data_IF_236812046349
#
_entry.id   IF_236812046349
#
_cell.length_a   1.000
_cell.length_b   1.000
_cell.length_c   1.000
_cell.angle_alpha   90.00
_cell.angle_beta   90.00
_cell.angle_gamma   90.00
#
_symmetry.space_group_name_H-M   'P 1'
#
loop_
_entity.id
_entity.type
_entity.pdbx_description
1 polymer ?
#
# COMPACT_ATOMS: atom_id res chain seq x y z
N UNK A 1 -13.48 -3.33 -0.99
CA UNK A 1 -12.82 -2.12 -1.14
C UNK A 1 -13.35 -0.46 -2.28
N UNK A 2 -12.50 -0.99 -3.12
CA UNK A 2 -11.90 -0.06 -4.25
C UNK A 2 -13.01 0.55 -5.26
N UNK A 3 -14.58 -0.20 -5.12
CA UNK A 3 -15.63 -0.11 -5.76
C UNK A 3 -16.71 0.07 -5.02
N UNK A 4 -17.08 -0.69 -4.17
CA UNK A 4 -18.03 -0.33 -3.73
C UNK A 4 -18.37 0.67 -2.24
N UNK A 5 -17.08 0.77 -1.44
CA UNK A 5 -17.37 2.05 -0.64
C UNK A 5 -16.97 3.39 -1.34
N UNK A 6 -16.22 3.50 -2.16
CA UNK A 6 -16.58 5.14 -2.60
C UNK A 6 -17.42 5.10 -2.80
N UNK A 7 -18.72 4.32 -3.94
CA UNK A 7 -19.88 4.64 -4.57
C UNK A 7 -20.62 5.15 -3.11
N UNK A 8 -21.05 3.70 -2.29
CA UNK A 8 -21.55 4.18 -0.95
C UNK A 8 -21.16 6.18 -0.77
N UNK A 9 -20.15 6.28 -0.39
CA UNK A 9 -19.83 7.53 0.55
C UNK A 9 -20.17 8.50 -0.64
N UNK A 10 -19.69 8.69 -1.82
CA UNK A 10 -20.15 9.44 -2.39
C UNK A 10 -21.75 9.66 -2.61
N UNK A 11 -22.56 8.67 -2.77
CA UNK A 11 -24.08 8.78 -2.87
C UNK A 11 -24.53 9.53 -1.47
N UNK A 12 -23.90 8.99 -0.54
CA UNK A 12 -24.33 9.43 1.10
C UNK A 12 -24.19 10.59 1.29
N UNK A 13 -22.69 11.41 0.81
CA UNK A 13 -22.62 13.11 1.13
C UNK A 13 -22.18 13.78 0.11
N UNK A 14 -23.09 14.38 -0.04
CA UNK A 14 -22.75 15.15 -1.33
C UNK A 14 -21.80 16.35 -1.67
N UNK A 15 -21.11 16.66 -0.43
CA UNK A 15 -19.66 17.45 -0.13
C UNK A 15 -18.65 17.09 -0.86
N UNK A 16 -19.02 15.28 -0.76
CA UNK A 16 -17.11 14.77 -1.00
C UNK A 16 -17.59 14.86 -2.64
N UNK A 17 -15.96 15.13 -2.85
CA UNK A 17 -15.48 14.99 -4.56
C UNK A 17 -15.13 13.75 -4.40
N UNK A 18 -15.50 13.25 -5.90
CA UNK A 18 -15.62 12.16 -6.39
C UNK A 18 -14.21 12.41 -7.37
N UNK A 19 -13.21 13.29 -7.88
CA UNK A 19 -12.67 13.57 -8.49
C UNK A 19 -11.42 12.64 -7.74
N UNK A 20 -10.51 11.90 -9.06
CA UNK A 20 -9.49 11.54 -8.38
C UNK A 20 -8.36 12.03 -7.14
N UNK A 21 -8.08 13.64 -7.98
CA UNK A 21 -7.15 14.10 -7.34
C UNK A 21 -7.72 14.97 -5.94
N UNK A 22 -8.93 14.48 -5.38
CA UNK A 22 -8.97 14.80 -3.96
C UNK A 22 -9.60 13.01 -3.54
N UNK A 23 -8.94 12.39 -3.64
CA UNK A 23 -9.08 11.04 -3.25
C UNK A 23 -8.11 10.36 -2.80
N UNK A 24 -7.48 10.02 -1.78
CA UNK A 24 -6.42 9.76 -1.00
C UNK A 24 -6.55 8.22 -0.07
N UNK A 25 -6.03 7.75 -0.05
CA UNK A 25 -6.09 6.25 0.97
C UNK A 25 -4.59 5.98 1.30
N UNK A 26 -5.01 5.79 3.12
CA UNK A 26 -3.81 5.54 3.95
C UNK A 26 -4.30 4.27 4.86
N UNK A 27 -3.16 3.45 4.82
CA UNK A 27 -3.31 2.92 6.17
C UNK A 27 -1.78 1.95 6.60
N UNK A 28 -2.14 1.27 8.34
CA UNK A 28 -0.72 1.00 8.64
C UNK A 28 -0.71 -0.93 8.85
N UNK A 29 -0.20 -1.37 8.55
CA UNK A 29 0.04 -3.14 8.94
C UNK A 29 -0.98 -3.79 7.30
N UNK A 30 -1.64 -4.42 8.06
CA UNK A 30 -2.76 -4.70 6.80
C UNK A 30 -3.20 -4.13 6.02
N UNK A 31 -3.67 -2.42 6.77
CA UNK A 31 -4.40 -1.64 6.16
C UNK A 31 -3.31 -0.81 5.36
N UNK A 32 -1.70 -1.02 5.62
CA UNK A 32 -0.56 -0.22 4.68
C UNK A 32 -0.83 -1.20 3.37
N UNK A 33 -0.63 -3.01 3.49
CA UNK A 33 -0.54 -3.36 2.25
C UNK A 33 -2.01 -3.02 1.44
N UNK A 34 -3.11 -3.28 2.27
CA UNK A 34 -4.59 -2.73 1.58
C UNK A 34 -4.91 -1.81 0.97
N UNK A 35 -4.59 -0.52 1.34
CA UNK A 35 -4.31 0.83 0.74
C UNK A 35 -3.82 0.82 -0.45
N UNK A 36 -2.26 0.29 -0.10
CA UNK A 36 -1.32 0.09 -1.44
C UNK A 36 -1.79 -0.61 -2.79
N UNK A 37 -2.13 -1.76 -2.21
CA UNK A 37 -2.66 -3.12 -3.16
C UNK A 37 -4.14 -2.55 -3.74
N UNK A 38 -4.97 -1.20 -3.29
CA UNK A 38 -6.38 -1.28 -3.43
C UNK A 38 -5.57 0.53 -4.44
N UNK A 39 -4.84 1.21 -4.46
CA UNK A 39 -4.46 2.25 -5.18
C UNK A 39 -3.68 1.47 -6.39
N UNK A 40 -3.14 0.67 -6.58
CA UNK A 40 -2.47 0.33 -7.14
C UNK A 40 -3.56 -0.78 -8.54
N UNK A 41 -4.28 -0.85 -7.71
CA UNK A 41 -5.77 -1.94 -8.02
C UNK A 41 -6.50 -0.77 -9.35
N UNK A 42 -6.66 0.71 -8.87
CA UNK A 42 -7.94 1.57 -8.76
C UNK A 42 -6.91 2.61 -9.04
N UNK A 43 -5.98 3.16 -9.95
CA UNK A 43 -4.92 4.13 -9.93
C UNK A 43 -6.04 5.19 -10.73
N UNK A 44 -6.94 5.00 -11.29
CA UNK A 44 -8.13 5.99 -11.76
C UNK A 44 -8.54 6.50 -10.54
N UNK A 45 -8.74 5.99 -9.25
CA UNK A 45 -9.48 6.56 -8.17
C UNK A 45 -8.56 7.17 -7.00
N UNK A 46 -7.59 7.04 -6.82
CA UNK A 46 -7.03 7.70 -6.32
C UNK A 46 -5.44 8.45 -6.22
N UNK A 47 -5.15 10.01 -6.53
CA UNK A 47 -4.05 10.34 -6.66
C UNK A 47 -2.90 10.13 -5.45
N UNK A 48 -2.77 10.44 -4.35
CA UNK A 48 -1.95 8.73 -3.25
C UNK A 48 -2.51 7.79 -2.61
N UNK A 49 -1.45 7.02 -2.13
CA UNK A 49 -1.35 6.55 -1.03
C UNK A 49 -0.14 6.56 -0.04
N UNK A 50 -0.89 6.34 1.63
CA UNK A 50 -0.11 6.21 2.62
C UNK A 50 -0.01 5.00 3.18
N UNK A 51 1.40 4.04 2.95
CA UNK A 51 1.13 2.80 3.60
C UNK A 51 2.49 2.56 4.32
N UNK A 52 1.98 2.32 5.66
CA UNK A 52 2.64 2.19 6.68
C UNK A 52 2.73 0.87 7.53
N UNK A 53 4.05 0.41 7.80
CA UNK A 53 4.68 -0.91 7.78
C UNK A 53 3.17 -1.90 6.43
N UNK A 54 3.53 -1.85 5.71
CA UNK A 54 2.88 -2.49 5.10
C UNK A 54 3.53 -3.99 4.65
N UNK A 55 4.18 -4.17 3.80
CA UNK A 55 5.27 -5.31 3.07
C UNK A 55 4.29 -5.99 2.35
N UNK A 56 5.10 -6.74 1.21
CA UNK A 56 4.36 -7.69 0.47
C UNK A 56 3.96 -8.36 0.93
N UNK A 57 2.51 -8.98 0.52
CA UNK A 57 2.00 -10.57 0.86
C UNK A 57 2.95 -11.41 0.23
N UNK A 58 3.56 -11.49 -0.78
CA UNK A 58 3.96 -11.95 -1.98
C UNK A 58 5.75 -12.57 -0.92
N UNK A 59 6.44 -11.46 -0.08
CA UNK A 59 7.27 -11.83 0.85
C UNK A 59 6.93 -12.54 2.21
N UNK A 60 5.77 -12.59 2.32
CA UNK A 60 5.44 -13.35 4.06
C UNK A 60 6.03 -14.59 4.04
N UNK A 61 6.55 -15.37 5.24
CA UNK A 61 6.46 -16.63 5.36
C UNK A 61 5.38 -17.40 5.54
N UNK A 62 5.15 -18.27 4.96
CA UNK A 62 4.48 -19.63 4.51
C UNK A 62 4.99 -20.85 4.90
N UNK A 63 6.02 -21.03 5.45
CA UNK A 63 6.78 -22.23 5.52
C UNK A 63 5.86 -23.08 6.43
N UNK A 64 5.43 -23.29 7.48
CA UNK A 64 4.66 -23.71 8.95
C UNK A 64 3.40 -24.36 7.96
N UNK A 65 3.20 -25.82 8.14
CA UNK A 65 1.27 -25.89 7.40
C UNK A 65 -0.19 -25.07 7.57
N UNK A 66 0.08 -24.86 9.03
CA UNK A 66 -1.03 -23.84 9.25
C UNK A 66 -1.11 -22.26 8.30
N UNK A 67 0.32 -21.48 8.33
CA UNK A 67 0.47 -20.82 7.74
C UNK A 67 0.17 -21.05 6.29
N UNK A 68 0.65 -22.03 5.78
CA UNK A 68 0.36 -22.48 3.78
C UNK A 68 -0.99 -22.67 4.12
N UNK A 69 -1.81 -23.23 5.06
CA UNK A 69 -3.60 -22.95 4.73
C UNK A 69 -3.96 -21.84 4.78
N UNK A 70 -3.88 -21.18 5.71
CA UNK A 70 -4.36 -20.08 5.61
C UNK A 70 -4.02 -18.92 4.46
N UNK A 71 -2.44 -19.14 3.76
CA UNK A 71 -2.14 -18.42 2.52
C UNK A 71 -3.26 -18.78 1.67
N UNK A 72 -3.64 -20.15 1.22
CA UNK A 72 -4.61 -21.05 0.22
C UNK A 72 -6.16 -20.42 0.79
N UNK A 73 -6.43 -20.43 1.63
CA UNK A 73 -7.97 -19.62 2.02
C UNK A 73 -7.83 -17.92 1.47
N UNK A 74 -6.91 -17.65 1.70
CA UNK A 74 -6.80 -15.98 1.55
C UNK A 74 -7.07 -15.71 0.44
N UNK A 75 -5.60 -16.11 -0.38
CA UNK A 75 -5.28 -15.96 -1.72
C UNK A 75 -5.31 -16.78 -2.97
N UNK A 76 -5.93 -18.38 -2.35
CA UNK A 76 -5.70 -19.32 -3.28
C UNK A 76 -4.67 -19.89 -4.06
N UNK A 77 -4.23 -20.54 -4.99
CA UNK A 77 -3.08 -21.32 -5.09
C UNK A 77 -2.21 -20.21 -6.74
N UNK A 78 -1.37 -20.73 -6.58
CA UNK A 78 -0.32 -20.21 -7.71
C UNK A 78 0.92 -19.26 -6.88
N UNK A 79 1.54 -18.87 -7.21
CA UNK A 79 2.33 -17.44 -6.94
C UNK A 79 1.90 -16.26 -6.62
N UNK A 80 2.10 -15.99 -5.13
CA UNK A 80 1.51 -14.30 -5.19
C UNK A 80 2.44 -13.33 -6.13
N UNK A 81 3.72 -12.98 -6.01
CA UNK A 81 4.65 -12.78 -7.13
C UNK A 81 4.39 -12.66 -8.62
N UNK A 82 3.44 -13.59 -8.84
CA UNK A 82 2.65 -13.82 -10.50
C UNK A 82 1.39 -13.44 -10.20
N UNK A 83 0.61 -12.77 -9.29
CA UNK A 83 -0.75 -12.60 -9.62
C UNK A 83 -1.08 -10.88 -8.84
N UNK A 84 -2.34 -11.25 -8.88
CA UNK A 84 -2.91 -9.38 -8.12
C UNK A 84 -2.59 -9.22 -6.96
N UNK A 85 -2.64 -10.12 -6.04
CA UNK A 85 -2.20 -10.08 -4.37
C UNK A 85 -0.51 -9.37 -4.14
N UNK A 86 -0.11 -9.33 -5.25
CA UNK A 86 1.62 -9.26 -4.79
C UNK A 86 1.54 -7.92 -5.45
N UNK A 87 1.75 -6.81 -4.23
CA UNK A 87 2.15 -5.40 -4.83
C UNK A 87 3.08 -5.09 -6.37
N UNK A 88 4.59 -5.43 -5.75
CA UNK A 88 5.56 -5.58 -7.15
C UNK A 88 4.87 -5.93 -8.37
N UNK A 89 4.15 -7.31 -8.43
CA UNK A 89 3.36 -7.60 -9.76
C UNK A 89 2.19 -6.42 -10.22
N UNK A 90 1.86 -5.97 -8.87
CA UNK A 90 0.89 -4.99 -9.63
C UNK A 90 1.37 -3.43 -10.47
N UNK A 91 2.15 -3.66 -9.19
CA UNK A 91 3.30 -2.09 -9.71
C UNK A 91 3.80 -3.05 -10.86
N UNK A 92 4.39 -3.47 -10.85
CA UNK A 92 5.29 -3.94 -12.80
C UNK A 92 3.78 -3.83 -13.37
N UNK A 93 2.28 -4.29 -14.14
CA UNK A 93 1.62 -3.69 -14.38
C UNK A 93 1.31 -2.38 -15.06
N UNK A 94 1.16 -1.63 -13.68
CA UNK A 94 0.94 -0.18 -13.94
C UNK A 94 2.27 0.38 -14.80
N UNK A 95 3.62 0.27 -14.66
CA UNK A 95 4.97 0.91 -15.43
C UNK A 95 4.19 0.28 -17.01
N UNK A 96 3.45 -0.96 -17.06
CA UNK A 96 3.32 -1.02 -18.78
C UNK A 96 2.30 -0.23 -19.40
N UNK A 97 1.53 0.21 -18.26
CA UNK A 97 0.28 0.55 -19.07
C UNK A 97 0.16 2.62 -18.71
N UNK A 98 -0.30 3.23 -19.59
CA UNK A 98 -0.63 4.42 -20.03
C UNK A 98 -1.71 5.23 -19.05
N UNK A 99 -0.96 5.10 -17.69
CA UNK A 99 -2.27 5.87 -16.78
C UNK A 99 -1.62 6.44 -15.91
N UNK A 100 -2.37 7.32 -15.44
CA UNK A 100 -2.13 8.35 -13.79
C UNK A 100 -1.22 7.12 -12.90
N UNK A 101 -0.95 7.09 -12.13
CA UNK A 101 0.40 6.67 -11.17
C UNK A 101 -0.07 7.20 -9.49
N UNK A 102 -0.29 6.52 -8.72
CA UNK A 102 -0.74 7.91 -7.44
C UNK A 102 0.57 7.86 -7.09
N UNK A 103 0.85 8.81 -6.37
CA UNK A 103 1.73 8.96 -5.49
C UNK A 103 1.89 8.31 -3.88
N UNK A 104 3.21 7.60 -3.91
CA UNK A 104 3.53 6.80 -2.53
C UNK A 104 4.25 7.05 -2.16
N UNK A 105 3.81 7.15 -0.65
CA UNK A 105 4.63 7.67 0.41
C UNK A 105 4.11 6.40 1.28
N UNK A 106 5.56 5.65 1.52
CA UNK A 106 5.77 4.50 2.12
C UNK A 106 6.80 4.40 3.33
N UNK A 107 6.85 4.02 4.22
CA UNK A 107 6.56 4.53 5.73
C UNK A 107 7.08 2.78 6.66
N UNK A 108 8.98 2.88 7.19
CA UNK A 108 8.29 1.20 8.55
C UNK A 108 9.25 1.82 9.53
N UNK A 109 8.68 1.59 10.34
CA UNK A 109 10.17 1.81 11.61
C UNK A 109 10.92 0.71 11.52
N UNK A 110 12.07 1.37 12.01
CA UNK A 110 13.44 0.64 11.81
C UNK A 110 13.68 -0.64 12.78
N UNK A 111 12.48 -0.92 13.70
CA UNK A 111 11.99 -1.90 14.89
C UNK A 111 11.10 -2.63 14.13
N UNK A 112 10.58 -2.49 13.33
CA UNK A 112 9.70 -3.33 12.98
C UNK A 112 9.79 -4.65 12.72
N UNK A 113 9.26 -5.76 12.80
CA UNK A 113 9.33 -7.13 12.29
C UNK A 113 9.25 -7.42 11.32
N UNK A 114 8.41 -6.65 10.47
CA UNK A 114 8.54 -6.63 9.10
C UNK A 114 9.37 -5.41 8.64
N UNK A 115 10.30 -4.93 8.47
CA UNK A 115 11.17 -4.34 8.26
C UNK A 115 11.91 -4.46 6.77
N UNK A 116 11.96 -5.61 6.73
CA UNK A 116 12.93 -6.57 5.54
C UNK A 116 11.96 -6.48 4.44
N UNK A 117 10.72 -7.02 4.81
CA UNK A 117 9.54 -6.80 3.39
C UNK A 117 9.28 -5.50 3.11
N UNK A 118 8.99 -4.66 4.18
CA UNK A 118 9.45 -3.26 3.69
C UNK A 118 10.32 -2.87 2.94
N UNK A 119 11.73 -3.20 3.21
CA UNK A 119 12.99 -2.71 2.67
C UNK A 119 13.44 -3.30 0.65
N UNK A 120 12.25 -4.66 0.80
CA UNK A 120 12.01 -5.40 -0.65
C UNK A 120 11.39 -4.15 -1.26
N UNK A 121 10.40 -4.29 -0.89
CA UNK A 121 8.98 -3.35 -1.28
C UNK A 121 9.59 -1.70 -1.64
N UNK A 122 10.58 -1.11 -0.51
CA UNK A 122 11.33 0.11 -0.90
C UNK A 122 12.38 0.01 -2.42
N UNK A 123 13.02 -0.98 -2.26
CA UNK A 123 13.94 -1.24 -3.29
C UNK A 123 13.34 -1.53 -4.50
N UNK A 124 12.23 -2.18 -4.33
CA UNK A 124 11.44 -1.96 -6.02
C UNK A 124 10.83 -1.07 -6.38
N UNK A 125 10.48 -0.15 -5.26
CA UNK A 125 9.95 1.46 -6.04
C UNK A 125 10.89 2.25 -6.34
N UNK A 126 11.73 1.94 -5.74
CA UNK A 126 13.29 3.05 -6.13
C UNK A 126 13.81 2.69 -7.22
N UNK A 127 13.87 1.42 -7.61
CA UNK A 127 14.45 1.05 -8.88
C UNK A 127 13.38 1.23 -10.17
N UNK A 128 12.22 1.39 -9.66
CA UNK A 128 11.30 1.94 -11.02
C UNK A 128 11.14 3.40 -10.55
N UNK A 129 11.78 4.11 -11.44
CA UNK A 129 11.20 5.62 -11.22
C UNK A 129 9.77 6.18 -12.14
N UNK A 130 9.11 5.12 -12.30
CA UNK A 130 7.96 5.38 -13.08
C UNK A 130 6.61 5.40 -11.94
N UNK A 131 7.02 5.73 -10.64
CA UNK A 131 5.97 6.31 -9.33
C UNK A 131 6.97 7.31 -9.16
N UNK A 132 5.92 8.21 -8.40
CA UNK A 132 6.60 9.51 -7.12
C UNK A 132 6.35 9.08 -6.36
N UNK A 133 7.72 8.50 -5.78
CA UNK A 133 7.80 7.73 -4.50
C UNK A 133 8.74 8.22 -3.44
N UNK A 134 8.10 8.02 -2.47
CA UNK A 134 8.78 8.54 -1.15
C UNK A 134 8.58 7.88 -0.04
N UNK A 135 10.59 7.28 0.96
CA UNK A 135 10.01 5.95 1.42
C UNK A 135 10.81 6.93 3.00
N UNK A 136 10.14 6.64 4.00
CA UNK A 136 10.34 7.33 5.42
C UNK A 136 10.76 6.06 6.24
N UNK A 137 11.96 6.16 7.20
CA UNK A 137 12.36 5.11 8.10
C UNK A 137 12.28 6.10 9.58
N UNK A 138 11.62 5.84 10.84
CA UNK A 138 12.05 5.96 11.91
C UNK A 138 12.95 4.70 12.66
N UNK A 139 14.34 4.84 12.92
CA UNK A 139 14.82 4.08 12.97
C UNK A 139 14.64 3.60 14.76
N UNK A 140 14.09 4.32 15.83
CA UNK A 140 13.65 4.14 16.80
C UNK A 140 12.41 3.51 16.90
N UNK A 141 11.43 3.88 15.78
CA UNK A 141 9.91 3.04 16.33
C UNK A 141 9.84 1.53 15.90
N UNK A 142 8.81 0.77 16.13
CA UNK A 142 8.46 -0.37 16.03
C UNK A 142 7.08 -0.30 15.23
N UNK A 143 6.65 -1.07 15.35
CA UNK A 143 5.39 -1.68 14.79
C UNK A 143 3.91 -1.62 15.99
N UNK A 144 3.51 0.06 16.30
CA UNK A 144 3.36 0.65 17.04
C UNK A 144 2.58 1.99 16.66
N UNK A 145 1.48 2.37 17.23
CA UNK A 145 0.54 3.63 17.09
C UNK A 145 1.64 4.45 17.21
N UNK A 146 2.46 5.13 17.88
CA UNK A 146 3.14 6.32 17.71
C UNK A 146 4.15 6.36 16.53
N UNK A 147 4.50 5.32 15.94
CA UNK A 147 5.05 5.55 14.07
C UNK A 147 3.84 5.77 13.38
N UNK A 148 2.58 5.23 13.50
CA UNK A 148 1.83 5.28 12.49
C UNK A 148 0.99 6.48 12.43
N UNK A 149 0.95 7.32 13.90
CA UNK A 149 0.40 8.73 13.63
C UNK A 149 1.98 9.81 13.55
N UNK A 150 2.89 9.50 13.82
CA UNK A 150 3.66 10.17 13.22
C UNK A 150 3.99 10.43 11.86
N UNK A 151 3.93 9.12 11.13
CA UNK A 151 3.93 8.98 9.75
C UNK A 151 2.22 9.29 9.07
N UNK A 152 1.44 9.15 9.71
CA UNK A 152 0.29 9.82 9.38
C UNK A 152 0.21 11.51 8.76
N UNK A 153 1.14 12.08 9.89
CA UNK A 153 0.95 13.55 9.79
C UNK A 153 2.24 14.12 8.34
N UNK A 154 3.16 12.93 8.44
CA UNK A 154 4.24 13.53 7.56
C UNK A 154 3.52 13.61 5.96
N UNK A 155 2.49 12.23 5.84
CA UNK A 155 1.77 12.11 4.77
C UNK A 155 1.29 13.05 4.56
N UNK A 156 0.15 13.53 5.51
CA UNK A 156 -0.37 14.78 5.16
C UNK A 156 0.33 15.84 4.64
N UNK A 157 1.39 16.22 5.15
CA UNK A 157 2.78 17.08 4.88
C UNK A 157 2.98 17.13 3.16
N UNK A 158 3.09 15.67 2.99
CA UNK A 158 3.71 14.97 1.77
C UNK A 158 2.46 15.68 0.99
N UNK A 159 1.39 15.25 1.05
CA UNK A 159 0.24 15.77 0.46
C UNK A 159 -0.24 17.25 0.13
N UNK A 160 0.63 18.37 1.00
CA UNK A 160 0.27 19.43 0.79
C UNK A 160 -0.76 20.05 1.71
N UNK A 161 -1.37 19.49 2.19
CA UNK A 161 -2.92 19.70 3.14
C UNK A 161 -2.44 20.06 4.46
#
# INVERSE_FOLDING_TARGET
MGKELPSVIWNMFACISDERQDNYIAGFSNGGYGCLHTALSYPQKFAGVGAFSAGDKADSDFSSPAKQKSRLLLFGEGDLHENDYGLTHLAGKLLTENVDKPRIFHACGGKDPWLMQNHILRDYFTAHPGFDYTYDEIPELGHEWKFWNEELKRFLDFLHW
#
